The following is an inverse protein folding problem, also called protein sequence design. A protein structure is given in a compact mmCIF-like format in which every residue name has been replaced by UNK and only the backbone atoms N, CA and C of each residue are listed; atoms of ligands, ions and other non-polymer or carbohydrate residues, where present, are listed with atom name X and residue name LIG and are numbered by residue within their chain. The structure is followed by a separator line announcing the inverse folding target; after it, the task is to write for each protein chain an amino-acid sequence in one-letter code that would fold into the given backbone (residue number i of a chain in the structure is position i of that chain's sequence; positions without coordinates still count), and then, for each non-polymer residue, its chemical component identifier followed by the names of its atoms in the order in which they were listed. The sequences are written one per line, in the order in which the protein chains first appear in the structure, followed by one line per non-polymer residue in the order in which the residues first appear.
data_IF_139667372291
#
_entry.id   IF_139667372291
#
_cell.length_a   1.000
_cell.length_b   1.000
_cell.length_c   1.000
_cell.angle_alpha   90.00
_cell.angle_beta   90.00
_cell.angle_gamma   90.00
#
_symmetry.space_group_name_H-M   'P 1'
#
loop_
_entity.id
_entity.type
_entity.pdbx_description
1 polymer ?
#
# COMPACT_ATOMS: atom_id res chain seq x y z
N UNK A 1 -11.83 8.59 -21.14
CA UNK A 1 -10.86 9.62 -20.16
C UNK A 1 -12.60 9.95 -18.94
N UNK A 2 -11.52 9.74 -17.65
CA UNK A 2 -12.76 10.56 -16.43
C UNK A 2 -11.98 11.39 -15.98
N UNK A 3 -13.19 12.36 -15.06
CA UNK A 3 -12.59 13.22 -14.36
C UNK A 3 -11.69 12.67 -13.22
N UNK A 4 -10.52 12.89 -13.16
CA UNK A 4 -9.08 12.55 -11.88
C UNK A 4 -9.03 13.87 -11.30
N UNK A 5 -9.00 13.51 -9.74
CA UNK A 5 -8.73 14.41 -8.87
C UNK A 5 -7.12 15.10 -9.20
N UNK A 6 -7.08 16.66 -9.08
CA UNK A 6 -5.20 16.85 -9.29
C UNK A 6 -4.85 16.40 -7.58
N UNK A 7 -3.71 15.84 -7.78
CA UNK A 7 -2.84 15.56 -6.57
C UNK A 7 -2.11 16.72 -6.14
N UNK A 8 -1.33 17.75 -7.55
CA UNK A 8 -1.10 19.05 -6.88
C UNK A 8 -2.60 19.92 -6.63
N UNK A 9 -3.25 19.77 -7.14
CA UNK A 9 -4.16 21.13 -6.50
C UNK A 9 -4.75 20.13 -4.73
N UNK A 10 -4.92 19.22 -5.28
CA UNK A 10 -4.77 18.55 -3.19
C UNK A 10 -4.16 18.96 -2.66
N UNK A 11 -2.65 19.01 -2.83
CA UNK A 11 -1.26 19.51 -1.76
C UNK A 11 -1.22 20.84 -2.09
N UNK A 12 -1.70 21.85 -2.34
CA UNK A 12 -1.86 22.83 -2.55
C UNK A 12 -2.74 23.56 -1.97
N UNK A 13 -4.06 22.72 -1.67
CA UNK A 13 -4.82 22.75 -0.96
C UNK A 13 -4.86 22.32 0.32
N UNK A 14 -3.53 21.97 0.76
CA UNK A 14 -3.86 21.19 1.98
C UNK A 14 -3.55 22.60 3.50
N UNK A 15 -4.77 22.70 4.18
CA UNK A 15 -4.49 23.00 5.02
C UNK A 15 -3.10 22.87 5.85
N UNK A 16 -2.43 23.97 6.27
CA UNK A 16 -1.12 24.23 6.95
C UNK A 16 -1.89 23.81 8.59
N UNK A 17 -1.07 23.40 9.65
CA UNK A 17 -1.61 23.26 10.58
C UNK A 17 -1.36 24.31 11.58
N UNK A 18 -2.22 25.48 12.21
CA UNK A 18 -2.36 26.15 13.01
C UNK A 18 -2.89 27.13 12.54
N UNK A 19 -3.14 27.51 11.33
CA UNK A 19 -3.43 28.76 10.49
C UNK A 19 -4.80 28.73 10.26
N UNK A 20 -5.79 29.70 10.18
CA UNK A 20 -7.45 29.64 9.87
C UNK A 20 -7.11 29.66 8.18
N UNK A 21 -7.84 28.59 7.52
CA UNK A 21 -7.86 28.29 6.47
C UNK A 21 -9.11 28.62 5.63
N UNK A 22 -10.10 28.77 4.75
CA UNK A 22 -11.69 29.24 4.33
C UNK A 22 -11.64 27.60 4.12
N UNK A 23 -13.01 27.86 3.60
CA UNK A 23 -13.69 26.24 3.70
C UNK A 23 -13.39 26.04 2.14
N UNK A 24 -13.02 24.58 2.25
CA UNK A 24 -12.34 24.14 0.75
C UNK A 24 -13.28 23.91 0.05
N UNK A 25 -13.15 24.96 -1.18
CA UNK A 25 -14.60 24.81 -2.09
C UNK A 25 -13.85 22.99 -3.04
N UNK A 26 -14.70 23.45 -4.01
CA UNK A 26 -14.81 21.91 -4.89
C UNK A 26 -13.27 20.91 -5.46
N UNK A 27 -13.22 19.76 -4.67
CA UNK A 27 -11.79 19.25 -5.64
C UNK A 27 -11.93 19.84 -6.71
N UNK A 28 -10.74 20.09 -7.48
CA UNK A 28 -10.10 20.23 -8.33
C UNK A 28 -10.09 19.02 -9.77
N UNK A 29 -10.49 19.08 -10.17
CA UNK A 29 -10.41 17.66 -11.09
C UNK A 29 -9.79 17.82 -12.80
N UNK A 30 -9.26 17.05 -13.11
CA UNK A 30 -8.79 17.01 -14.86
C UNK A 30 -9.20 16.16 -15.54
N UNK A 31 -9.28 16.39 -16.71
CA UNK A 31 -9.54 15.09 -17.48
C UNK A 31 -8.90 14.30 -17.77
N UNK A 32 -8.82 12.92 -17.21
CA UNK A 32 -7.34 11.89 -17.64
C UNK A 32 -7.69 10.91 -17.22
N UNK A 33 -6.86 10.02 -17.16
CA UNK A 33 -6.63 8.57 -17.03
C UNK A 33 -5.97 8.17 -15.31
N UNK A 34 -6.86 7.11 -14.38
CA UNK A 34 -5.95 6.93 -13.55
C UNK A 34 -5.06 5.48 -13.82
N UNK A 35 -3.80 5.77 -12.86
CA UNK A 35 -3.03 4.68 -13.33
C UNK A 35 -2.53 3.95 -11.41
N UNK A 36 -2.15 2.80 -11.69
CA UNK A 36 -1.70 1.59 -10.65
C UNK A 36 -0.59 1.62 -10.78
N UNK A 37 1.10 1.65 -10.32
CA UNK A 37 2.27 0.69 -10.51
C UNK A 37 2.50 0.00 -9.71
N UNK A 38 3.13 -1.02 -10.03
CA UNK A 38 3.90 -2.12 -9.60
C UNK A 38 5.33 -1.95 -9.47
N UNK A 39 5.87 -1.47 -8.24
CA UNK A 39 8.17 -1.29 -8.40
C UNK A 39 8.23 -2.63 -7.87
N UNK A 40 9.53 -3.17 -8.37
CA UNK A 40 10.10 -3.87 -7.74
C UNK A 40 11.76 -3.73 -7.36
N UNK A 41 12.36 -3.87 -6.64
CA UNK A 41 13.62 -3.16 -5.90
C UNK A 41 14.01 -4.43 -5.58
N UNK A 42 15.68 -4.77 -5.80
CA UNK A 42 16.67 -5.81 -5.44
C UNK A 42 17.34 -4.59 -4.00
N UNK A 43 18.39 -5.44 -3.58
CA UNK A 43 19.31 -5.04 -2.09
C UNK A 43 20.24 -3.94 -2.72
N UNK A 44 20.64 -4.24 -3.75
CA UNK A 44 21.41 -3.20 -5.36
C UNK A 44 20.33 -3.21 -6.55
N UNK A 45 20.89 -1.87 -6.59
CA UNK A 45 20.34 -1.06 -8.13
C UNK A 45 19.06 -0.31 -7.96
N UNK A 46 18.76 0.23 -9.05
CA UNK A 46 17.61 1.07 -9.00
C UNK A 46 16.14 0.13 -8.73
N UNK A 47 15.19 1.06 -8.15
CA UNK A 47 13.98 0.41 -8.36
C UNK A 47 13.19 0.81 -10.03
N UNK A 48 12.77 -0.55 -10.25
CA UNK A 48 11.89 -0.56 -11.39
C UNK A 48 10.66 -0.72 -11.54
N UNK A 49 10.07 -0.24 -12.81
CA UNK A 49 8.48 -0.71 -12.84
C UNK A 49 8.28 -1.62 -13.24
N UNK A 50 7.73 -3.02 -12.48
CA UNK A 50 7.78 -4.44 -13.40
C UNK A 50 6.14 -4.21 -13.49
N UNK A 51 5.54 -3.89 -13.34
CA UNK A 51 4.21 -3.52 -13.93
C UNK A 51 3.55 -1.89 -14.01
N UNK A 52 2.35 -1.47 -14.67
CA UNK A 52 1.51 -0.50 -14.95
C UNK A 52 0.52 -1.02 -15.59
N UNK A 53 -0.96 -0.76 -14.55
CA UNK A 53 -2.23 -0.69 -15.16
C UNK A 53 -2.76 0.81 -15.41
N UNK A 54 -3.63 1.22 -16.36
CA UNK A 54 -4.22 2.79 -16.70
C UNK A 54 -5.47 2.25 -16.87
N UNK A 55 -6.08 3.04 -16.16
CA UNK A 55 -7.90 2.71 -15.75
C UNK A 55 -8.54 3.57 -15.63
N UNK A 56 -10.09 3.99 -15.82
CA UNK A 56 -10.95 4.52 -16.28
C UNK A 56 -12.29 4.20 -14.70
N UNK A 57 -12.90 5.34 -13.88
CA UNK A 57 -14.05 5.25 -13.63
C UNK A 57 -15.16 5.51 -14.46
N UNK A 58 -15.04 5.81 -15.00
CA UNK A 58 -16.20 5.80 -16.66
C UNK A 58 -16.21 5.25 -17.92
N UNK A 59 -17.06 5.06 -18.69
CA UNK A 59 -17.34 4.51 -19.54
C UNK A 59 -17.40 2.78 -19.62
N UNK A 60 -17.44 2.10 -20.08
CA UNK A 60 -17.75 0.30 -20.85
C UNK A 60 -16.50 -0.18 -19.73
N UNK A 61 -15.47 0.26 -19.80
CA UNK A 61 -14.48 -0.71 -19.54
C UNK A 61 -13.66 -0.11 -17.86
N UNK A 62 -14.78 0.59 -17.37
CA UNK A 62 -15.12 1.56 -16.18
C UNK A 62 -14.39 0.24 -14.59
N UNK A 63 -13.61 0.56 -13.78
CA UNK A 63 -13.22 -0.30 -13.22
C UNK A 63 -12.55 0.60 -11.67
N UNK A 64 -12.35 -0.44 -10.66
CA UNK A 64 -11.91 0.52 -9.51
C UNK A 64 -10.68 0.41 -9.20
N UNK A 65 -9.55 1.02 -8.22
CA UNK A 65 -8.50 1.38 -7.81
C UNK A 65 -7.96 -0.29 -6.98
N UNK A 66 -9.40 -0.98 -6.89
CA UNK A 66 -9.09 -2.26 -5.91
C UNK A 66 -9.04 -3.27 -6.69
N UNK A 67 -9.71 -3.26 -7.96
CA UNK A 67 -9.62 -4.19 -8.64
C UNK A 67 -8.32 -4.41 -9.46
N UNK A 68 -7.81 -2.47 -10.07
CA UNK A 68 -6.33 -2.96 -11.08
C UNK A 68 -5.44 -3.25 -9.89
N UNK A 69 -5.57 -3.11 -8.46
CA UNK A 69 -4.39 -3.72 -7.22
C UNK A 69 -4.68 -5.28 -7.59
N UNK A 70 -5.73 -6.13 -7.38
CA UNK A 70 -5.59 -7.11 -7.49
C UNK A 70 -5.39 -7.55 -8.71
N UNK A 71 -5.26 -7.29 -9.61
CA UNK A 71 -5.08 -7.82 -10.74
C UNK A 71 -3.26 -7.76 -11.04
N UNK A 72 -2.98 -6.57 -10.86
CA UNK A 72 -1.25 -6.09 -10.53
C UNK A 72 -0.48 -7.49 -9.68
N UNK A 73 -1.34 -7.85 -8.20
CA UNK A 73 -0.83 -8.55 -7.17
C UNK A 73 -0.86 -9.60 -7.70
N UNK A 74 -2.18 -10.30 -8.51
CA UNK A 74 -2.10 -11.86 -9.43
C UNK A 74 -0.87 -11.62 -10.22
N UNK A 75 -0.71 -10.51 -11.28
CA UNK A 75 0.41 -10.97 -11.80
C UNK A 75 1.89 -10.94 -11.44
N UNK A 76 1.86 -10.09 -10.10
CA UNK A 76 3.28 -10.36 -9.76
C UNK A 76 3.29 -11.58 -8.95
N UNK A 77 1.98 -12.29 -8.36
CA UNK A 77 2.50 -13.56 -7.55
C UNK A 77 2.56 -14.75 -8.78
N UNK A 78 2.01 -14.42 -9.72
CA UNK A 78 2.22 -15.34 -10.62
C UNK A 78 3.61 -15.45 -11.08
N UNK A 79 4.44 -14.49 -11.34
CA UNK A 79 5.51 -14.15 -11.92
C UNK A 79 7.16 -14.52 -11.09
N UNK A 80 6.73 -13.29 -10.04
CA UNK A 80 7.50 -13.42 -8.93
C UNK A 80 7.38 -14.49 -7.69
N UNK A 81 5.74 -15.05 -7.55
CA UNK A 81 5.76 -16.01 -6.32
C UNK A 81 5.83 -15.53 -4.99
N UNK A 82 7.01 -16.56 -4.70
CA UNK A 82 7.64 -16.44 -3.04
C UNK A 82 9.00 -15.77 -2.74
N UNK A 83 9.73 -15.08 -3.99
CA UNK A 83 11.02 -14.61 -3.78
C UNK A 83 11.25 -13.48 -3.91
N UNK A 84 9.61 -12.81 -3.92
CA UNK A 84 9.67 -11.71 -3.31
C UNK A 84 8.85 -11.49 -2.34
N UNK A 85 9.22 -10.01 -1.17
CA UNK A 85 8.09 -9.80 -0.38
C UNK A 85 7.09 -8.59 -0.52
N UNK A 86 5.88 -8.91 -0.76
CA UNK A 86 5.30 -7.72 -0.91
C UNK A 86 4.85 -6.42 -0.16
N UNK A 87 5.03 -5.17 -0.85
CA UNK A 87 5.31 -4.12 0.49
C UNK A 87 4.06 -3.23 0.21
N UNK A 88 3.25 -3.25 1.21
CA UNK A 88 2.29 -2.62 1.12
C UNK A 88 1.79 -1.00 2.27
N UNK A 89 1.50 0.20 2.37
CA UNK A 89 1.37 0.95 2.92
C UNK A 89 0.11 0.92 3.67
N UNK A 90 -0.15 2.04 4.39
CA UNK A 90 -1.40 2.03 5.33
C UNK A 90 -2.89 1.95 4.66
N UNK A 91 -2.79 2.30 3.25
CA UNK A 91 -4.18 2.74 2.51
C UNK A 91 -5.04 0.81 1.67
N UNK A 92 -3.68 0.00 1.80
CA UNK A 92 -4.47 -1.72 1.75
C UNK A 92 -4.49 -2.20 3.79
N UNK A 93 -4.10 -1.15 4.51
CA UNK A 93 -4.60 -2.34 5.88
C UNK A 93 -5.95 -2.02 6.22
N UNK A 94 -6.35 -3.60 6.46
CA UNK A 94 -7.79 -3.78 7.05
C UNK A 94 -8.11 -5.44 6.23
N UNK A 95 -9.30 -6.06 6.79
CA UNK A 95 -9.48 -6.91 5.91
C UNK A 95 -9.61 -7.73 4.85
N UNK A 96 -10.02 -6.74 4.06
CA UNK A 96 -10.33 -7.06 2.65
C UNK A 96 -9.02 -7.26 1.84
N UNK A 97 -7.91 -6.58 1.80
CA UNK A 97 -6.70 -6.85 1.29
C UNK A 97 -6.07 -7.99 1.98
N UNK A 98 -6.08 -8.64 3.08
CA UNK A 98 -5.43 -9.31 3.62
C UNK A 98 -6.17 -10.84 3.44
N UNK A 99 -7.28 -10.66 3.29
CA UNK A 99 -8.11 -11.76 2.24
C UNK A 99 -7.36 -11.99 0.61
N UNK A 100 -7.63 -11.02 -0.02
CA UNK A 100 -6.49 -11.14 -1.08
C UNK A 100 -4.96 -11.93 -1.45
N UNK A 101 -4.49 -11.39 0.02
CA UNK A 101 -3.15 -11.85 0.10
C UNK A 101 -2.98 -13.45 0.45
N UNK A 102 -3.99 -13.57 1.34
CA UNK A 102 -3.97 -14.64 2.14
C UNK A 102 -4.49 -16.39 0.82
N UNK A 103 -5.53 -15.48 -0.08
CA UNK A 103 -5.57 -16.27 -1.46
C UNK A 103 -4.58 -16.27 -2.23
N UNK A 104 -3.91 -15.21 -2.43
CA UNK A 104 -2.59 -15.22 -3.40
C UNK A 104 -1.15 -16.05 -2.52
N UNK A 105 -1.52 -16.39 -1.11
CA UNK A 105 -0.41 -16.76 -0.63
C UNK A 105 1.26 -16.82 -0.40
N UNK A 106 1.14 -15.13 -0.83
CA UNK A 106 2.88 -14.52 -0.88
C UNK A 106 3.07 -13.98 0.53
N UNK A 107 4.39 -14.15 0.26
CA UNK A 107 4.90 -13.32 1.86
C UNK A 107 4.75 -11.76 1.71
N UNK A 108 4.14 -10.88 2.28
CA UNK A 108 4.08 -9.61 2.33
C UNK A 108 4.53 -9.05 4.01
N UNK A 109 4.77 -7.26 3.74
CA UNK A 109 4.48 -6.42 5.00
C UNK A 109 3.80 -5.31 5.10
N UNK A 110 2.72 -5.34 5.53
CA UNK A 110 1.44 -4.28 5.25
C UNK A 110 1.95 -2.97 6.62
N UNK A 111 2.50 -1.76 6.63
CA UNK A 111 2.05 -0.64 7.19
C UNK A 111 0.29 -0.72 7.77
N UNK A 112 0.70 -1.32 9.05
CA UNK A 112 -1.08 -1.35 9.80
C UNK A 112 -1.25 0.22 9.97
N UNK A 113 -2.44 0.72 10.44
CA UNK A 113 -3.13 1.49 10.86
C UNK A 113 -3.77 1.31 12.28
N UNK A 114 -2.50 2.44 13.05
CA UNK A 114 -3.13 2.01 14.87
C UNK A 114 -4.59 2.68 15.36
N UNK A 115 -5.77 2.56 14.18
CA UNK A 115 -7.12 2.79 14.96
C UNK A 115 -7.63 1.30 14.06
N UNK A 116 -7.32 0.76 14.05
CA UNK A 116 -7.76 -0.76 13.80
C UNK A 116 -7.31 -1.74 14.57
N UNK A 117 -8.40 -2.22 15.47
CA UNK A 117 -8.66 -3.27 16.12
C UNK A 117 -8.58 -4.69 15.33
N UNK A 118 -8.09 -5.91 15.99
CA UNK A 118 -8.32 -6.77 15.52
C UNK A 118 -8.79 -8.00 16.96
N UNK A 119 -9.32 -8.87 16.79
CA UNK A 119 -9.48 -10.18 17.41
C UNK A 119 -9.11 -11.03 18.35
N UNK A 120 -8.69 -10.78 19.22
CA UNK A 120 -7.89 -11.98 20.05
C UNK A 120 -7.77 -13.02 20.15
N UNK A 121 -7.20 -14.28 20.80
CA UNK A 121 -7.72 -15.16 21.06
C UNK A 121 -9.07 -15.45 22.09
N UNK A 122 -9.52 -14.89 22.52
CA UNK A 122 -10.18 -14.80 23.91
C UNK A 122 -11.92 -13.85 23.02
N UNK A 123 -11.71 -13.57 21.80
CA UNK A 123 -12.45 -13.19 20.78
C UNK A 123 -12.91 -11.58 21.23
N UNK A 124 -11.92 -11.15 22.15
CA UNK A 124 -12.40 -9.41 22.49
C UNK A 124 -12.19 -8.81 21.23
N UNK A 125 -12.35 -7.47 20.98
CA UNK A 125 -12.00 -6.27 20.24
C UNK A 125 -10.37 -5.83 20.82
N UNK A 126 -9.12 -5.98 20.51
CA UNK A 126 -8.29 -5.08 20.71
C UNK A 126 -7.45 -4.37 20.61
N UNK A 127 -6.58 -3.38 20.42
CA UNK A 127 -5.87 -2.53 19.05
C UNK A 127 -4.54 -3.62 18.77
N UNK A 128 -3.87 -3.73 17.33
CA UNK A 128 -3.66 -4.71 16.78
C UNK A 128 -2.19 -4.90 17.63
N UNK A 129 -1.57 -3.27 18.08
CA UNK A 129 -0.54 -3.26 18.86
C UNK A 129 -0.16 -4.10 20.64
N UNK A 130 -1.53 -4.19 21.11
CA UNK A 130 -1.39 -4.99 22.26
C UNK A 130 -1.95 -6.49 22.28
N UNK A 131 -2.18 -6.83 20.93
CA UNK A 131 -2.35 -8.58 20.65
C UNK A 131 -1.01 -9.36 20.41
N UNK A 132 0.04 -7.95 19.64
CA UNK A 132 1.03 -8.15 19.13
C UNK A 132 2.47 -8.20 20.62
N UNK A 133 2.02 -7.54 21.21
CA UNK A 133 2.75 -6.88 22.34
C UNK A 133 3.48 -8.36 23.19
N UNK A 134 4.63 -8.11 23.26
CA UNK A 134 5.32 -9.46 24.01
C UNK A 134 5.18 -10.53 22.89
N UNK A 135 4.55 -10.72 22.08
CA UNK A 135 4.48 -11.81 21.53
C UNK A 135 6.23 -11.74 20.24
N UNK A 136 6.78 -12.61 20.85
CA UNK A 136 8.38 -12.88 19.73
C UNK A 136 7.89 -13.17 18.41
N UNK A 137 9.06 -12.44 17.40
CA UNK A 137 8.40 -12.51 16.06
C UNK A 137 8.47 -14.44 16.00
N UNK A 138 7.97 -14.78 15.14
CA UNK A 138 7.95 -16.14 14.28
C UNK A 138 8.91 -16.46 13.45
N UNK A 139 9.59 -15.17 12.89
CA UNK A 139 10.29 -15.28 12.48
C UNK A 139 11.16 -13.85 12.04
N UNK A 140 12.49 -13.84 11.74
CA UNK A 140 12.97 -12.44 11.49
C UNK A 140 13.42 -12.79 10.27
N UNK A 141 13.42 -11.68 9.27
CA UNK A 141 14.07 -11.80 7.96
C UNK A 141 14.53 -10.50 8.03
N UNK A 142 16.26 -10.58 7.90
CA UNK A 142 16.87 -9.75 8.09
C UNK A 142 16.91 -9.17 6.89
N UNK A 143 16.50 -7.91 5.93
CA UNK A 143 16.73 -7.81 4.78
C UNK A 143 18.19 -6.39 5.38
N UNK A 144 19.34 -7.21 4.37
CA UNK A 144 20.56 -6.24 4.62
C UNK A 144 20.58 -5.06 3.44
N UNK A 145 20.02 -3.85 3.64
CA UNK A 145 20.05 -2.91 3.09
C UNK A 145 21.62 -1.91 2.81
N UNK A 146 22.15 -2.32 1.56
CA UNK A 146 23.73 -1.57 1.70
C UNK A 146 22.96 -0.31 1.26
N UNK A 147 23.47 0.89 2.04
CA UNK A 147 23.25 2.07 2.21
C UNK A 147 24.82 2.71 1.91
N UNK A 148 25.31 2.93 0.35
CA UNK A 148 26.60 2.88 0.18
C UNK A 148 27.56 2.29 1.01
N UNK A 149 29.08 2.79 1.42
CA UNK A 149 29.79 1.92 2.20
C UNK A 149 29.49 1.27 3.62
N UNK A 150 28.50 1.81 3.79
CA UNK A 150 27.67 1.28 5.42
C UNK A 150 26.70 0.10 5.61
N UNK A 151 26.59 -1.43 6.05
CA UNK A 151 25.78 -2.21 5.79
C UNK A 151 24.55 -1.56 7.12
N UNK A 152 23.63 -1.59 6.66
CA UNK A 152 22.87 -0.77 7.78
C UNK A 152 21.94 -2.32 8.13
N UNK A 153 21.83 -2.88 8.85
CA UNK A 153 20.75 -3.69 9.24
C UNK A 153 19.42 -3.47 9.93
N UNK A 154 18.47 -3.66 9.41
CA UNK A 154 17.35 -3.57 10.07
C UNK A 154 16.02 -4.33 9.96
N UNK A 155 16.21 -4.76 11.49
CA UNK A 155 15.14 -5.55 11.85
C UNK A 155 13.89 -5.48 11.66
N UNK A 156 13.07 -5.65 10.96
CA UNK A 156 11.59 -5.37 10.58
C UNK A 156 10.67 -6.52 11.09
#
# INVERSE_FOLDING_TARGET
MCAVLSSKAKRLKKNRKGIWNPPKGKPITVLGIEWNGLLIAGMQGVAQVAAMDYWSRKGEHATTQREVEKRLLRKASHHLGKDVVHIFDRGYAGAPWLEVLNMQKVPFVIRWKGNYSGIDETGEDKAIWKIARGKRSWGQREIEMVQGKKTVKKAW
#
